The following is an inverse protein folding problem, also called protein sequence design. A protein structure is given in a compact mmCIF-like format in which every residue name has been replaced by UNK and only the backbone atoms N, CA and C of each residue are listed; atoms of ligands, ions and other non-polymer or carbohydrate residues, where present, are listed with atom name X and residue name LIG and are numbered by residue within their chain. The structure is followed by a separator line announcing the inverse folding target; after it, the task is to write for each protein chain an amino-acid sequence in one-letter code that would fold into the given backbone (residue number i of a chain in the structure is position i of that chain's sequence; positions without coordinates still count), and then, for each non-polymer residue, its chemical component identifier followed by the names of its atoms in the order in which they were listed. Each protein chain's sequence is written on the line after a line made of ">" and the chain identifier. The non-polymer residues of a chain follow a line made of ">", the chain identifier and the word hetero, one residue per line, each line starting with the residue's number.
data_IF_913111146795
#
_entry.id   IF_913111146795
#
_cell.length_a   1.000
_cell.length_b   1.000
_cell.length_c   1.000
_cell.angle_alpha   90.00
_cell.angle_beta   90.00
_cell.angle_gamma   90.00
#
_symmetry.space_group_name_H-M   'P 1'
#
loop_
_entity.id
_entity.type
_entity.pdbx_description
1 polymer ?
#
# COMPACT_ATOMS: atom_id res chain seq x y z
N UNK A 1 -14.33 -24.94 -18.99
CA UNK A 1 -15.39 -23.49 -17.90
C UNK A 1 -13.98 -23.18 -17.65
N UNK A 2 -13.63 -22.04 -17.70
CA UNK A 2 -12.49 -21.16 -17.10
C UNK A 2 -12.95 -19.65 -17.16
N UNK A 3 -14.28 -19.56 -16.43
CA UNK A 3 -15.18 -18.06 -16.60
C UNK A 3 -14.99 -17.65 -14.74
N UNK A 4 -14.52 -18.57 -13.86
CA UNK A 4 -14.94 -18.62 -12.58
C UNK A 4 -13.59 -17.31 -12.17
N UNK A 5 -12.39 -17.83 -12.69
CA UNK A 5 -11.10 -16.72 -12.20
C UNK A 5 -11.35 -15.57 -12.63
N UNK A 6 -11.69 -15.09 -13.95
CA UNK A 6 -11.75 -13.48 -14.24
C UNK A 6 -12.78 -12.70 -13.31
N UNK A 7 -13.69 -12.94 -12.82
CA UNK A 7 -14.97 -12.85 -11.99
C UNK A 7 -14.38 -12.18 -10.45
N UNK A 8 -13.26 -13.51 -9.89
CA UNK A 8 -12.64 -12.98 -9.11
C UNK A 8 -11.70 -12.11 -8.81
N UNK A 9 -11.32 -12.27 -9.88
CA UNK A 9 -10.39 -10.23 -10.71
C UNK A 9 -10.81 -9.67 -10.76
N UNK A 10 -12.13 -9.61 -10.71
CA UNK A 10 -13.49 -8.19 -11.03
C UNK A 10 -13.78 -7.84 -9.78
N UNK A 11 -13.69 -8.88 -8.81
CA UNK A 11 -14.65 -8.74 -7.34
C UNK A 11 -13.78 -7.83 -6.59
N UNK A 12 -12.28 -8.38 -6.62
CA UNK A 12 -10.93 -8.33 -5.68
C UNK A 12 -10.93 -6.66 -6.50
N UNK A 13 -11.17 -5.89 -7.40
CA UNK A 13 -10.50 -4.92 -7.90
C UNK A 13 -10.92 -3.85 -7.66
N UNK A 14 -12.68 -4.11 -7.13
CA UNK A 14 -13.93 -3.17 -6.98
C UNK A 14 -13.65 -2.57 -5.64
N UNK A 15 -13.26 -4.00 -4.62
CA UNK A 15 -12.69 -3.94 -3.44
C UNK A 15 -11.67 -3.06 -2.80
N UNK A 16 -10.92 -2.86 -3.34
CA UNK A 16 -9.27 -1.83 -3.43
C UNK A 16 -9.79 -0.65 -2.36
N UNK A 17 -11.19 0.34 -3.15
CA UNK A 17 -11.31 1.43 -1.97
C UNK A 17 -11.96 1.70 -1.01
N UNK A 18 -12.65 0.83 -1.02
CA UNK A 18 -13.57 -0.36 0.63
C UNK A 18 -12.70 -0.89 2.02
N UNK A 19 -11.51 -1.52 1.25
CA UNK A 19 -11.11 -2.22 2.57
C UNK A 19 -9.90 -1.35 3.03
N UNK A 20 -9.55 -0.32 2.56
CA UNK A 20 -9.13 1.07 3.66
C UNK A 20 -10.07 1.60 4.28
N UNK A 21 -10.03 1.54 5.46
CA UNK A 21 -10.90 2.18 6.53
C UNK A 21 -10.49 3.64 7.39
N UNK A 22 -10.99 4.38 7.48
CA UNK A 22 -10.63 5.56 8.22
C UNK A 22 -10.10 5.33 9.73
N UNK A 23 -9.43 5.71 10.15
CA UNK A 23 -8.92 5.21 11.50
C UNK A 23 -8.07 3.93 12.09
N UNK A 24 -8.46 3.07 10.77
CA UNK A 24 -8.03 2.00 11.14
C UNK A 24 -7.30 0.92 10.46
N UNK A 25 -5.87 0.19 10.81
CA UNK A 25 -5.26 -1.11 10.07
C UNK A 25 -6.20 -1.69 9.19
N UNK A 26 -5.82 -2.23 8.51
CA UNK A 26 -6.67 -2.87 7.14
C UNK A 26 -5.43 -3.80 6.54
N UNK A 27 -5.94 -5.13 6.33
CA UNK A 27 -5.13 -6.06 5.50
C UNK A 27 -5.58 -6.68 4.14
N UNK A 28 -5.35 -5.81 2.99
CA UNK A 28 -6.04 -6.14 1.60
C UNK A 28 -5.64 -7.51 1.15
N UNK A 29 -4.39 -7.63 1.33
CA UNK A 29 -3.67 -8.86 0.36
C UNK A 29 -2.79 -9.64 1.98
N UNK A 30 -2.60 -10.74 2.00
CA UNK A 30 -1.74 -11.51 2.87
C UNK A 30 -0.40 -10.96 3.01
N UNK A 31 0.24 -10.64 4.28
CA UNK A 31 1.40 -9.62 4.12
C UNK A 31 1.51 -8.39 3.75
N UNK A 32 0.23 -7.93 3.40
CA UNK A 32 0.20 -6.13 3.02
C UNK A 32 -0.90 -5.87 3.93
N UNK A 33 -0.37 -4.89 5.06
CA UNK A 33 -1.05 -3.97 5.83
C UNK A 33 -1.26 -2.57 5.86
N UNK A 34 -2.18 -1.60 5.64
CA UNK A 34 -2.51 -0.65 5.49
C UNK A 34 -3.24 0.10 6.83
N UNK A 35 -2.54 1.23 6.86
CA UNK A 35 -3.50 2.40 8.23
C UNK A 35 -3.72 3.36 7.38
N UNK A 36 -4.89 3.93 7.16
CA UNK A 36 -5.20 5.38 7.27
C UNK A 36 -5.44 6.15 8.24
N UNK A 37 -4.79 7.28 8.30
CA UNK A 37 -5.29 8.11 9.57
C UNK A 37 -7.01 9.08 9.13
N UNK A 38 -7.11 9.46 8.44
CA UNK A 38 -8.47 9.88 7.72
C UNK A 38 -8.70 9.99 6.24
N UNK A 39 -9.85 9.18 5.77
CA UNK A 39 -10.09 8.88 4.55
C UNK A 39 -11.68 9.66 4.11
N UNK A 40 -10.79 10.89 2.66
CA UNK A 40 -12.27 11.46 2.14
C UNK A 40 -12.03 11.17 0.94
N UNK A 41 -13.09 10.06 0.32
CA UNK A 41 -13.37 9.51 -0.98
C UNK A 41 -12.11 8.82 -1.54
N UNK A 42 -11.23 9.23 -2.71
CA UNK A 42 -9.74 8.99 -2.62
C UNK A 42 -8.70 9.32 -2.29
N UNK A 43 -9.10 10.27 -1.11
CA UNK A 43 -7.58 10.45 -0.58
C UNK A 43 -7.83 10.53 0.74
N UNK A 44 -6.69 10.38 1.53
CA UNK A 44 -6.17 9.77 2.63
C UNK A 44 -5.22 11.00 3.24
N UNK A 45 -5.55 11.01 4.43
CA UNK A 45 -4.63 12.56 5.08
C UNK A 45 -3.40 11.16 6.01
N UNK A 46 -2.64 10.91 5.89
CA UNK A 46 -2.13 9.94 6.98
C UNK A 46 -2.00 8.73 6.74
N UNK A 47 -1.04 8.16 6.00
CA UNK A 47 -0.68 6.62 5.36
C UNK A 47 -0.01 6.05 5.71
N UNK A 48 0.60 4.58 5.84
CA UNK A 48 1.20 4.27 6.43
C UNK A 48 0.97 2.37 5.87
N UNK A 49 1.84 2.11 4.80
CA UNK A 49 1.58 1.21 3.88
C UNK A 49 3.13 -0.03 4.60
N UNK A 50 2.65 -0.96 5.29
CA UNK A 50 3.92 -2.19 5.30
C UNK A 50 3.21 -3.26 4.48
N UNK A 51 4.22 -3.64 3.64
CA UNK A 51 4.46 -4.41 2.25
C UNK A 51 5.53 -5.91 3.30
N UNK A 52 5.08 -6.70 3.74
CA UNK A 52 6.26 -8.01 4.39
C UNK A 52 5.40 -8.90 3.28
N UNK A 53 5.03 -8.87 1.69
CA UNK A 53 4.94 -10.13 0.85
C UNK A 53 5.84 -10.66 0.45
N UNK A 54 7.38 -10.21 0.87
CA UNK A 54 8.22 -10.65 0.81
C UNK A 54 9.08 -10.37 2.01
N UNK A 55 8.84 -11.90 2.87
CA UNK A 55 9.28 -11.80 3.58
C UNK A 55 10.75 -11.46 4.42
N UNK A 56 12.04 -11.74 3.14
CA UNK A 56 12.95 -11.29 3.34
C UNK A 56 13.41 -9.76 3.29
N UNK A 57 12.19 -8.83 2.98
CA UNK A 57 12.66 -7.73 2.44
C UNK A 57 11.78 -6.95 2.74
N UNK A 58 11.10 -6.66 3.93
CA UNK A 58 10.10 -6.18 4.27
C UNK A 58 10.15 -4.30 4.34
N UNK A 59 8.92 -3.59 3.30
CA UNK A 59 9.49 -2.44 3.34
C UNK A 59 8.10 -1.53 4.10
N UNK A 60 8.49 -0.45 4.50
CA UNK A 60 7.25 0.23 5.01
C UNK A 60 7.43 1.67 4.43
N UNK A 61 6.16 2.01 4.28
CA UNK A 61 5.78 3.46 3.61
C UNK A 61 5.49 4.23 4.50
N UNK A 62 5.03 5.75 4.51
CA UNK A 62 4.86 6.61 5.59
C UNK A 62 4.54 7.68 4.94
N UNK A 63 3.31 8.43 4.71
CA UNK A 63 3.77 9.89 4.21
C UNK A 63 2.29 10.38 4.27
N UNK A 64 2.60 11.67 4.66
CA UNK A 64 1.60 12.95 4.84
C UNK A 64 0.04 12.84 4.36
N UNK A 65 0.26 12.61 2.98
CA UNK A 65 -0.80 12.54 1.88
C UNK A 65 -0.61 11.19 1.02
N UNK A 66 -1.92 10.90 1.00
CA UNK A 66 -2.32 9.36 -0.05
C UNK A 66 -3.71 9.51 -1.25
N UNK A 67 -3.39 9.16 -2.20
CA UNK A 67 -4.16 9.45 -3.25
C UNK A 67 -4.47 7.90 -3.81
N UNK A 68 -5.56 7.04 -3.81
CA UNK A 68 -6.24 6.00 -4.84
C UNK A 68 -6.82 6.24 -5.87
N UNK A 69 -5.80 5.87 -6.70
CA UNK A 69 -6.93 6.26 -7.96
C UNK A 69 -6.93 4.94 -8.75
N UNK A 70 -7.94 4.52 -9.55
CA UNK A 70 -8.14 3.59 -10.19
C UNK A 70 -7.86 4.29 -11.49
N UNK A 71 -6.83 3.56 -12.21
CA UNK A 71 -6.83 3.87 -13.82
C UNK A 71 -6.67 2.67 -14.70
N UNK A 72 -7.51 2.29 -15.60
CA UNK A 72 -7.57 0.99 -16.67
C UNK A 72 -7.62 -0.38 -15.96
N UNK A 73 -8.42 0.04 -14.86
CA UNK A 73 -8.80 -1.29 -13.87
C UNK A 73 -6.79 -1.82 -13.14
N UNK A 74 -6.60 -0.65 -13.26
CA UNK A 74 -5.07 -0.47 -12.22
C UNK A 74 -5.46 0.13 -11.15
N UNK A 75 -5.48 -0.67 -9.55
CA UNK A 75 -5.35 0.43 -8.41
C UNK A 75 -3.75 0.93 -8.24
N UNK A 76 -4.02 2.30 -8.08
CA UNK A 76 -2.45 2.94 -7.73
C UNK A 76 -2.23 3.43 -6.60
N UNK A 77 -1.41 3.79 -5.59
CA UNK A 77 -1.45 4.87 -4.64
C UNK A 77 -0.64 5.58 -4.71
N UNK A 78 -0.63 6.81 -4.63
CA UNK A 78 0.42 8.09 -4.79
C UNK A 78 0.30 8.17 -3.38
N UNK A 79 1.80 8.85 -2.93
CA UNK A 79 2.04 9.13 -1.60
C UNK A 79 2.78 9.88 -1.59
N UNK A 80 2.54 11.59 -0.92
CA UNK A 80 2.97 12.68 -0.93
C UNK A 80 4.08 12.92 0.14
N UNK A 81 4.61 13.48 0.20
CA UNK A 81 5.65 13.95 1.75
C UNK A 81 5.51 12.64 2.52
N UNK A 82 6.92 11.71 2.17
CA UNK A 82 6.68 10.41 2.72
C UNK A 82 8.24 9.73 2.91
N UNK A 83 8.36 8.65 3.48
CA UNK A 83 9.44 8.03 3.45
C UNK A 83 9.27 7.09 3.21
N UNK A 84 10.53 6.29 3.11
CA UNK A 84 10.17 4.62 2.98
C UNK A 84 11.64 3.86 3.50
N UNK A 85 11.07 3.13 4.58
CA UNK A 85 11.68 2.43 6.00
C UNK A 85 11.89 1.04 5.33
N UNK A 86 13.40 0.24 5.63
CA UNK A 86 13.13 -0.83 5.33
C UNK A 86 15.10 -1.26 5.81
N UNK A 87 15.31 -2.60 6.14
CA UNK A 87 15.46 -3.20 7.28
C UNK A 87 17.16 -3.48 5.46
N UNK A 88 18.31 -2.81 6.07
CA UNK A 88 19.35 -3.42 5.37
C UNK A 88 20.13 -4.54 5.69
N UNK A 89 20.30 -5.49 4.85
CA UNK A 89 20.62 -6.63 5.12
C UNK A 89 21.88 -6.58 4.97
N UNK A 90 22.64 -5.62 4.07
CA UNK A 90 24.77 -5.56 4.21
C UNK A 90 25.15 -4.95 4.98
N UNK A 91 24.84 -4.77 6.42
CA UNK A 91 25.00 -4.04 7.35
C UNK A 91 24.60 -4.54 8.82
N UNK A 92 25.47 -5.38 9.20
CA UNK A 92 25.63 -6.16 10.61
C UNK A 92 25.37 -5.16 11.46
N UNK A 93 23.65 -5.33 11.94
CA UNK A 93 22.68 -4.90 12.77
C UNK A 93 21.72 -4.93 12.72
N UNK A 94 20.63 -3.78 13.53
CA UNK A 94 19.58 -3.64 13.29
C UNK A 94 19.50 -2.71 11.83
N UNK A 95 19.94 -2.59 11.61
CA UNK A 95 20.31 -0.94 10.70
C UNK A 95 19.39 -0.79 9.77
N UNK A 96 17.88 -0.15 9.93
CA UNK A 96 17.17 0.73 9.27
C UNK A 96 17.53 1.76 8.64
N UNK A 97 17.30 1.86 7.35
CA UNK A 97 17.86 2.94 6.33
C UNK A 97 16.40 3.27 6.12
N UNK A 98 16.39 4.67 6.09
CA UNK A 98 14.94 5.77 5.58
C UNK A 98 15.56 6.48 4.62
N UNK A 99 14.40 6.77 3.40
CA UNK A 99 14.71 7.26 2.40
C UNK A 99 13.27 7.96 2.29
N UNK A 100 13.76 9.45 2.00
CA UNK A 100 12.42 10.59 2.05
C UNK A 100 12.37 10.83 0.81
N UNK A 101 10.61 10.78 0.04
CA UNK A 101 10.57 11.28 -1.22
C UNK A 101 9.13 12.63 -0.91
N UNK A 102 9.27 12.95 -2.18
CA UNK A 102 8.35 14.20 -2.36
C UNK A 102 7.14 13.56 -2.40
N UNK A 103 7.04 12.63 -3.93
CA UNK A 103 6.45 11.66 -4.65
C UNK A 103 6.80 10.33 -4.76
N UNK A 104 5.70 9.28 -4.40
CA UNK A 104 6.19 8.06 -4.89
C UNK A 104 4.60 7.53 -5.75
N UNK A 105 4.87 6.52 -6.37
CA UNK A 105 3.85 5.75 -7.27
C UNK A 105 3.99 4.76 -6.77
N UNK A 106 2.91 3.92 -5.99
CA UNK A 106 2.56 2.40 -5.59
C UNK A 106 1.90 1.47 -6.70
N UNK A 107 2.75 1.10 -7.75
CA UNK A 107 1.99 0.68 -8.49
C UNK A 107 1.65 -1.13 -8.29
N UNK A 108 1.45 -1.79 -7.02
CA UNK A 108 0.90 -2.73 -7.09
C UNK A 108 0.21 -3.20 -5.62
N UNK A 109 -0.59 -2.34 -5.08
CA UNK A 109 -1.70 -2.41 -4.42
C UNK A 109 -2.85 -3.13 -4.78
N UNK A 110 -2.16 -4.95 -4.87
CA UNK A 110 -3.13 -5.80 -5.49
C UNK A 110 -3.50 -5.90 -3.97
N UNK A 111 -5.20 -5.61 -3.83
CA UNK A 111 -6.16 -5.91 -3.04
C UNK A 111 -6.99 -7.16 -3.42
#
# INVERSE_FOLDING_TARGET
>A
MRYTKLKIHEIRHDLSGTLVRDGMFSMPAKGLTVYAHRKDNNSIDGILVHDNRNSSSPITYSAEKGYLINENNNPKLILLNGNIQYRNLLIDGPGMTTVSFEKMNIYSLIF
#
